data_IF_466153456974
#
_entry.id   IF_466153456974
#
_cell.length_a   1.000
_cell.length_b   1.000
_cell.length_c   1.000
_cell.angle_alpha   90.00
_cell.angle_beta   90.00
_cell.angle_gamma   90.00
#
_symmetry.space_group_name_H-M   'P 1'
#
loop_
_entity.id
_entity.type
_entity.pdbx_description
1 polymer ?
#
# COMPACT_ATOMS: atom_id res chain seq x y z
N UNK A 1 22.39 -18.34 -27.64
CA UNK A 1 21.45 -18.96 -27.81
C UNK A 1 20.67 -19.15 -26.24
N UNK A 2 20.24 -17.94 -26.01
CA UNK A 2 19.38 -17.62 -24.82
C UNK A 2 18.38 -18.84 -24.59
N UNK A 3 18.33 -19.62 -23.21
CA UNK A 3 17.66 -21.14 -23.27
C UNK A 3 16.43 -19.75 -23.17
N UNK A 4 14.77 -20.27 -23.08
CA UNK A 4 14.01 -19.75 -22.94
C UNK A 4 13.68 -20.19 -21.41
N UNK A 5 13.25 -18.94 -20.87
CA UNK A 5 12.95 -18.73 -19.06
C UNK A 5 12.12 -19.58 -19.15
N UNK A 6 11.43 -20.59 -18.16
CA UNK A 6 9.68 -21.13 -18.28
C UNK A 6 8.79 -20.03 -17.72
N UNK A 7 7.93 -19.08 -18.21
CA UNK A 7 6.68 -18.78 -17.81
C UNK A 7 7.31 -17.78 -16.23
N UNK A 8 7.65 -16.40 -16.78
CA UNK A 8 7.43 -15.68 -15.60
C UNK A 8 6.68 -15.45 -14.71
N UNK A 9 6.57 -15.97 -13.09
CA UNK A 9 5.23 -16.27 -12.36
C UNK A 9 4.37 -15.05 -12.88
N UNK A 10 4.39 -14.03 -13.20
CA UNK A 10 3.00 -12.77 -13.78
C UNK A 10 2.17 -13.41 -14.88
N UNK A 11 2.35 -14.65 -15.66
CA UNK A 11 1.70 -15.00 -16.00
C UNK A 11 0.70 -16.03 -15.42
N UNK A 12 0.44 -16.56 -14.47
CA UNK A 12 -0.21 -16.96 -13.37
C UNK A 12 -0.83 -15.61 -12.38
N UNK A 13 -1.33 -14.99 -12.80
CA UNK A 13 -2.49 -13.62 -12.31
C UNK A 13 -3.42 -14.52 -11.37
N UNK A 14 -3.62 -15.67 -11.58
CA UNK A 14 -4.55 -16.62 -10.64
C UNK A 14 -3.95 -16.94 -9.22
N UNK A 15 -2.62 -17.15 -8.91
CA UNK A 15 -2.32 -17.41 -7.91
C UNK A 15 -1.45 -16.94 -7.13
N UNK A 16 -0.97 -15.37 -7.79
CA UNK A 16 -0.16 -14.88 -6.57
C UNK A 16 -1.40 -13.77 -5.92
N UNK A 17 -1.17 -14.15 -4.69
CA UNK A 17 -2.16 -13.66 -3.31
C UNK A 17 -3.87 -14.35 -3.66
N UNK A 18 -3.95 -15.25 -4.40
CA UNK A 18 -5.61 -16.30 -4.50
C UNK A 18 -5.77 -16.05 -2.57
N UNK A 19 -5.93 -15.26 -1.96
CA UNK A 19 -6.49 -15.53 -0.89
C UNK A 19 -8.04 -15.68 -1.13
N UNK A 20 -8.96 -16.77 -1.08
CA UNK A 20 -10.46 -17.11 -1.35
C UNK A 20 -11.84 -16.97 0.01
N UNK A 21 -11.06 -16.50 0.92
CA UNK A 21 -11.78 -16.67 2.22
C UNK A 21 -12.30 -15.20 2.76
N UNK A 22 -13.53 -15.04 2.45
CA UNK A 22 -14.06 -14.41 3.65
C UNK A 22 -13.91 -14.15 4.82
N UNK A 23 -13.09 -13.69 5.48
CA UNK A 23 -12.55 -13.91 6.47
C UNK A 23 -13.08 -12.81 8.16
N UNK A 24 -12.73 -12.51 8.71
CA UNK A 24 -12.68 -11.45 9.81
C UNK A 24 -11.49 -10.56 9.73
N UNK A 25 -12.20 -9.89 9.95
CA UNK A 25 -11.12 -8.40 10.04
C UNK A 25 -9.94 -8.66 10.80
N UNK A 26 -9.05 -8.51 9.89
CA UNK A 26 -7.53 -8.80 10.70
C UNK A 26 -7.38 -7.40 12.06
N UNK A 27 -8.24 -6.82 11.83
CA UNK A 27 -7.97 -5.73 13.56
C UNK A 27 -8.62 -5.87 14.02
N UNK A 28 -10.04 -5.76 13.91
CA UNK A 28 -11.21 -5.83 15.08
C UNK A 28 -12.13 -7.43 15.21
N UNK A 29 -11.73 -8.16 14.52
CA UNK A 29 -12.02 -9.69 14.45
C UNK A 29 -13.99 -9.74 13.91
N UNK A 30 -14.15 -8.64 13.34
CA UNK A 30 -15.71 -8.30 12.92
C UNK A 30 -15.82 -9.14 11.63
N UNK A 31 -17.16 -9.75 10.97
CA UNK A 31 -17.42 -10.68 10.65
C UNK A 31 -17.66 -10.11 8.79
N UNK A 32 -18.06 -8.66 9.22
CA UNK A 32 -17.90 -7.89 8.12
C UNK A 32 -16.36 -7.32 7.04
N UNK A 33 -15.90 -8.09 7.15
CA UNK A 33 -14.21 -7.98 6.04
C UNK A 33 -14.52 -7.95 4.50
N UNK A 34 -13.90 -7.10 4.05
CA UNK A 34 -14.11 -7.01 2.71
C UNK A 34 -12.39 -6.45 2.82
N UNK A 35 -11.34 -7.51 1.68
CA UNK A 35 -10.07 -7.66 1.04
C UNK A 35 -9.11 -7.14 2.75
N UNK A 36 -10.06 -7.99 3.85
CA UNK A 36 -9.13 -8.17 5.15
C UNK A 36 -9.40 -7.11 6.16
N UNK A 37 -10.43 -6.52 5.96
CA UNK A 37 -10.62 -5.40 7.09
C UNK A 37 -12.12 -4.79 6.69
N UNK A 38 -12.74 -4.26 7.79
CA UNK A 38 -14.42 -4.11 7.79
C UNK A 38 -14.30 -2.46 7.25
N UNK A 39 -15.39 -2.15 7.16
CA UNK A 39 -15.30 -0.51 6.58
C UNK A 39 -14.97 0.97 7.69
N UNK A 40 -15.23 0.26 8.92
CA UNK A 40 -14.72 0.87 10.20
C UNK A 40 -13.26 1.07 10.33
N UNK A 41 -12.47 -0.36 10.55
CA UNK A 41 -11.15 -0.21 10.37
C UNK A 41 -10.34 0.27 8.93
N UNK A 42 -11.10 -0.01 7.78
CA UNK A 42 -10.47 0.72 6.59
C UNK A 42 -10.72 2.30 6.79
N UNK A 43 -11.96 2.97 6.78
CA UNK A 43 -11.85 4.70 7.28
C UNK A 43 -11.45 5.37 8.82
N UNK A 44 -10.31 4.09 9.01
CA UNK A 44 -9.31 4.79 9.85
C UNK A 44 -7.60 4.78 9.49
N UNK A 45 -7.46 4.13 8.28
CA UNK A 45 -6.56 4.10 7.69
C UNK A 45 -6.29 5.41 7.69
N UNK A 46 -5.06 6.14 7.52
CA UNK A 46 -4.03 7.21 7.27
C UNK A 46 -3.88 7.89 5.75
N UNK A 47 -5.42 8.24 4.91
CA UNK A 47 -4.84 8.23 3.61
C UNK A 47 -4.10 8.93 3.84
N UNK A 48 -2.79 9.41 2.50
CA UNK A 48 -1.94 10.25 1.90
C UNK A 48 -2.55 11.21 1.27
N UNK A 49 -3.59 12.19 1.25
CA UNK A 49 -4.77 12.83 0.57
C UNK A 49 -4.04 14.21 -0.02
N UNK A 50 -2.82 14.79 0.49
CA UNK A 50 -1.91 15.78 0.37
C UNK A 50 -0.79 15.01 0.54
N UNK A 51 -0.21 15.29 -0.47
CA UNK A 51 1.27 14.94 -1.08
C UNK A 51 2.09 15.40 -1.98
N UNK A 52 3.68 15.47 -2.20
CA UNK A 52 4.20 15.64 -3.47
C UNK A 52 4.21 14.83 -4.43
N UNK A 53 4.15 15.12 -5.63
CA UNK A 53 3.39 14.70 -6.42
C UNK A 53 4.78 14.25 -7.50
N UNK A 54 5.86 14.39 -6.81
CA UNK A 54 7.02 14.01 -7.65
C UNK A 54 7.67 12.78 -6.33
N UNK A 55 7.59 13.15 -5.18
CA UNK A 55 7.82 12.00 -4.06
C UNK A 55 7.01 11.00 -3.24
N UNK A 56 5.73 11.74 -3.22
CA UNK A 56 4.46 11.00 -2.43
C UNK A 56 4.93 11.71 -0.63
N UNK A 57 5.95 12.41 -0.50
CA UNK A 57 6.13 12.94 1.31
C UNK A 57 4.45 13.87 1.21
N UNK A 58 3.79 13.49 2.51
CA UNK A 58 2.46 14.22 2.77
C UNK A 58 3.00 15.70 2.71
N UNK A 59 2.00 16.40 2.63
CA UNK A 59 2.10 17.89 2.98
C UNK A 59 0.80 18.22 3.71
N UNK A 60 1.41 19.44 3.61
CA UNK A 60 0.37 20.38 4.82
C UNK A 60 -0.56 20.85 4.45
N UNK A 61 -0.50 21.27 3.24
CA UNK A 61 -1.52 21.93 2.11
C UNK A 61 -1.51 20.99 0.88
N UNK A 62 -2.79 21.39 0.43
CA UNK A 62 -3.18 21.00 -1.05
C UNK A 62 -3.14 21.61 -2.35
N UNK A 63 -2.91 21.33 -3.35
CA UNK A 63 -2.57 21.82 -4.03
C UNK A 63 -2.74 20.78 -5.65
N UNK A 64 -2.93 21.30 -6.87
CA UNK A 64 -2.47 20.48 -8.13
C UNK A 64 -1.09 20.79 -8.73
N UNK A 65 -0.47 19.33 -8.55
CA UNK A 65 1.00 19.43 -8.85
C UNK A 65 1.81 19.62 -7.81
N UNK A 66 1.72 20.13 -6.39
CA UNK A 66 2.54 20.43 -5.77
C UNK A 66 3.09 19.46 -5.29
N UNK A 67 4.74 20.19 -5.51
CA UNK A 67 6.31 19.55 -5.12
C UNK A 67 7.09 19.93 -3.84
N UNK A 68 7.27 19.07 -3.11
CA UNK A 68 7.99 19.78 -1.98
C UNK A 68 9.28 20.42 -1.76
N UNK A 69 9.92 21.16 -1.23
CA UNK A 69 10.85 22.12 -1.13
C UNK A 69 12.50 21.26 -1.15
N UNK A 70 12.19 19.89 -0.98
CA UNK A 70 13.38 18.99 -1.38
C UNK A 70 13.20 18.65 -2.72
N UNK A 71 12.25 18.30 -3.38
CA UNK A 71 12.00 17.87 -4.92
C UNK A 71 12.08 19.34 -6.05
N UNK A 72 11.97 20.65 -5.19
CA UNK A 72 12.28 22.14 -5.94
C UNK A 72 13.64 22.28 -5.90
N UNK A 73 14.30 21.96 -5.10
CA UNK A 73 15.75 22.32 -4.89
C UNK A 73 17.05 21.29 -5.54
N UNK A 74 16.08 20.35 -5.53
CA UNK A 74 16.88 19.11 -6.04
C UNK A 74 15.88 18.18 -7.14
N UNK A 75 16.15 18.28 -8.59
CA UNK A 75 15.26 17.19 -9.27
C UNK A 75 15.44 16.01 -9.16
N UNK A 76 14.84 15.26 -8.09
CA UNK A 76 14.96 13.15 -7.97
C UNK A 76 15.47 13.02 -9.04
N UNK A 77 15.68 11.66 -8.98
CA UNK A 77 16.06 10.73 -10.25
C UNK A 77 13.83 10.00 -10.60
N UNK A 78 13.65 10.29 -9.50
CA UNK A 78 12.01 10.00 -9.73
C UNK A 78 11.33 11.03 -10.20
N UNK A 79 10.57 10.59 -11.51
CA UNK A 79 9.11 11.69 -12.08
C UNK A 79 8.39 11.80 -11.04
N UNK A 80 8.46 10.54 -10.80
CA UNK A 80 6.47 10.59 -9.84
C UNK A 80 6.63 9.20 -8.73
N UNK A 81 6.00 9.22 -7.90
CA UNK A 81 5.85 8.08 -7.01
C UNK A 81 4.42 8.66 -6.50
N UNK A 82 4.10 7.15 -5.98
CA UNK A 82 2.66 7.27 -5.57
C UNK A 82 2.84 6.62 -4.39
N UNK A 83 2.20 6.92 -2.70
CA UNK A 83 2.03 6.41 -1.46
C UNK A 83 0.31 6.45 -0.75
N UNK A 84 0.05 5.42 -1.01
CA UNK A 84 -1.66 5.19 -0.97
C UNK A 84 -2.21 6.02 0.87
N UNK A 85 -1.26 5.51 1.76
CA UNK A 85 -0.84 5.89 3.20
C UNK A 85 0.06 6.69 3.50
N UNK A 86 -0.15 7.12 4.59
CA UNK A 86 0.94 7.74 5.19
C UNK A 86 1.50 6.88 6.55
N UNK A 87 2.77 6.68 6.22
CA UNK A 87 3.65 5.72 7.53
C UNK A 87 3.53 5.99 8.84
N UNK A 88 2.53 5.88 9.15
CA UNK A 88 1.85 6.14 10.77
C UNK A 88 1.12 5.09 11.17
N UNK A 89 0.62 5.06 12.56
CA UNK A 89 -0.20 4.34 12.56
C UNK A 89 -1.73 4.26 12.09
N UNK A 90 -2.53 3.54 12.10
CA UNK A 90 -1.85 1.38 12.16
C UNK A 90 -0.63 1.16 10.65
N UNK A 91 -0.45 1.95 10.05
CA UNK A 91 -0.15 1.46 8.57
C UNK A 91 1.52 1.27 9.37
N UNK A 92 2.21 1.22 9.47
CA UNK A 92 3.44 1.30 9.74
C UNK A 92 3.27 -0.32 10.57
N UNK A 93 2.54 -0.64 11.57
CA UNK A 93 2.84 -1.61 12.36
C UNK A 93 2.23 -2.92 11.63
N UNK A 94 0.88 -2.57 10.68
CA UNK A 94 0.67 -3.36 9.70
C UNK A 94 1.91 -3.65 8.43
N UNK A 95 2.74 -2.73 8.07
CA UNK A 95 3.71 -3.22 7.10
C UNK A 95 5.01 -4.32 8.03
N UNK A 96 4.97 -3.66 9.32
CA UNK A 96 5.81 -4.55 10.44
C UNK A 96 5.57 -5.77 10.15
N UNK A 97 4.21 -5.89 10.49
CA UNK A 97 3.60 -6.98 11.22
C UNK A 97 3.86 -8.23 9.55
N UNK A 98 3.43 -7.73 8.42
CA UNK A 98 3.76 -8.44 7.49
C UNK A 98 5.52 -8.74 6.83
N UNK A 99 6.28 -7.80 7.10
CA UNK A 99 7.64 -7.77 6.21
C UNK A 99 8.53 -8.35 7.54
N UNK A 100 8.48 -8.30 9.14
CA UNK A 100 8.93 -8.98 9.50
C UNK A 100 8.75 -10.11 10.86
N UNK A 101 7.25 -9.92 10.34
CA UNK A 101 6.92 -10.89 11.68
C UNK A 101 6.10 -12.42 10.86
N UNK A 102 6.33 -12.21 9.11
CA UNK A 102 5.48 -13.08 8.22
C UNK A 102 4.16 -13.07 8.28
N UNK A 103 3.25 -12.42 9.05
CA UNK A 103 2.08 -12.17 9.07
C UNK A 103 1.26 -11.55 7.32
N UNK A 104 1.24 -12.93 6.32
CA UNK A 104 0.81 -12.40 5.48
C UNK A 104 -0.34 -11.84 5.33
N UNK A 105 -1.54 -12.36 6.14
CA UNK A 105 -2.87 -11.25 5.97
C UNK A 105 -3.24 -10.16 5.99
N UNK A 106 -1.66 -9.23 6.97
CA UNK A 106 -1.84 -8.02 6.51
C UNK A 106 -1.57 -7.30 5.19
N UNK A 107 -1.45 -8.02 3.89
CA UNK A 107 -0.91 -7.37 2.74
C UNK A 107 -1.52 -7.11 1.82
N UNK A 108 -2.75 -7.98 2.17
CA UNK A 108 -4.42 -7.57 1.32
C UNK A 108 -5.11 -6.07 1.67
N UNK A 109 -5.18 -6.16 2.82
CA UNK A 109 -5.44 -4.25 3.41
C UNK A 109 -4.96 -3.32 3.34
N UNK A 110 -3.25 -3.36 2.69
CA UNK A 110 -2.52 -2.56 2.53
C UNK A 110 -2.68 -2.23 1.13
N UNK A 111 -3.19 -3.29 0.29
CA UNK A 111 -2.97 -3.02 -1.06
C UNK A 111 -4.35 -2.64 -1.64
N UNK A 112 -5.48 -2.77 -1.31
CA UNK A 112 -6.85 -3.18 -1.17
C UNK A 112 -6.95 -1.11 -1.53
N UNK A 113 -6.11 -0.51 -1.31
CA UNK A 113 -6.24 0.50 -1.18
C UNK A 113 -7.02 1.95 -2.18
#
# INVERSE_FOLDING_TARGET
MINGLPSLSTFLEVLVNRQHRAGRCVACLSSSARHGLCDGCRGDLPVNRWHCHRCALPLAFNGPQTECGECLRLPSAINRSLAAWRYQYPINAMISRYKDHGQRTWARPLLAG
#
